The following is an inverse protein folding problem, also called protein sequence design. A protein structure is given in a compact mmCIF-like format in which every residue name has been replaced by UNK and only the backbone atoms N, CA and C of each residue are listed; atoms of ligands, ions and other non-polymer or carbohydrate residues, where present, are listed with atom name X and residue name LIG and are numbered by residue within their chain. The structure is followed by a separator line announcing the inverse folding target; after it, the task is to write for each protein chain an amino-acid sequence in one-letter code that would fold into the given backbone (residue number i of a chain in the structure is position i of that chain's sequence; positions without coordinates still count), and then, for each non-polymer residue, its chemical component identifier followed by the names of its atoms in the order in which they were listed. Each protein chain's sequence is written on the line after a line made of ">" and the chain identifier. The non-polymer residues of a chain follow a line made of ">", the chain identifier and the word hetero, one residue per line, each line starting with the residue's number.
data_IF_925237137331
#
_entry.id   IF_925237137331
#
_cell.length_a   1.000
_cell.length_b   1.000
_cell.length_c   1.000
_cell.angle_alpha   90.00
_cell.angle_beta   90.00
_cell.angle_gamma   90.00
#
_symmetry.space_group_name_H-M   'P 1'
#
loop_
_entity.id
_entity.type
_entity.pdbx_description
1 polymer ?
#
# COMPACT_ATOMS: atom_id res chain seq x y z
N UNK A 1 -49.16 53.85 2.05
CA UNK A 1 -48.03 52.42 2.94
C UNK A 1 -47.21 51.82 1.66
N UNK A 2 -47.85 51.56 0.14
CA UNK A 2 -46.89 50.99 -0.91
C UNK A 2 -45.53 51.49 -0.93
N UNK A 3 -45.49 52.74 -1.08
CA UNK A 3 -44.53 53.60 -1.38
C UNK A 3 -43.22 53.83 -0.11
N UNK A 4 -43.99 53.74 1.52
CA UNK A 4 -42.62 53.65 1.95
C UNK A 4 -42.01 52.15 1.88
N UNK A 5 -42.19 51.04 1.47
CA UNK A 5 -41.81 49.33 1.34
C UNK A 5 -40.90 49.89 0.54
N UNK A 6 -41.34 50.83 -0.80
CA UNK A 6 -40.26 50.52 -1.73
C UNK A 6 -38.98 51.50 -1.22
N UNK A 7 -39.45 52.18 -0.93
CA UNK A 7 -38.07 53.58 -0.63
C UNK A 7 -37.02 52.33 0.54
N UNK A 8 -38.13 52.12 1.69
CA UNK A 8 -37.53 51.33 2.78
C UNK A 8 -36.29 50.00 2.14
N UNK A 9 -37.04 49.10 1.22
CA UNK A 9 -36.30 48.47 0.12
C UNK A 9 -34.52 48.86 -0.53
N UNK A 10 -35.11 49.80 -1.41
CA UNK A 10 -34.29 50.59 -1.93
C UNK A 10 -33.18 51.28 -1.24
N UNK A 11 -33.41 51.57 -0.08
CA UNK A 11 -32.14 51.94 0.63
C UNK A 11 -31.24 50.86 1.50
N UNK A 12 -32.01 49.46 1.94
CA UNK A 12 -31.65 48.24 2.39
C UNK A 12 -30.87 48.03 1.22
N UNK A 13 -30.88 47.95 -0.13
CA UNK A 13 -30.30 47.36 -1.29
C UNK A 13 -29.12 48.51 -1.42
N UNK A 14 -28.93 50.00 -1.40
CA UNK A 14 -28.21 50.47 -1.46
C UNK A 14 -26.88 50.37 -0.60
N UNK A 15 -27.17 49.96 0.67
CA UNK A 15 -26.52 49.79 1.93
C UNK A 15 -25.85 47.85 1.67
N UNK A 16 -26.61 47.33 0.61
CA UNK A 16 -25.67 45.68 0.54
C UNK A 16 -24.73 45.73 -0.63
N UNK A 17 -24.34 46.91 -1.67
CA UNK A 17 -23.42 46.99 -2.11
C UNK A 17 -22.26 47.71 -1.67
N UNK A 18 -21.94 48.10 -0.27
CA UNK A 18 -20.74 48.93 0.29
C UNK A 18 -19.85 48.13 1.26
N UNK A 19 -20.24 46.88 1.04
CA UNK A 19 -19.56 45.83 2.22
C UNK A 19 -18.32 45.24 1.55
N UNK A 20 -17.88 45.37 0.16
CA UNK A 20 -16.27 45.18 -0.29
C UNK A 20 -15.86 46.28 -0.58
N UNK A 21 -15.58 46.64 0.33
CA UNK A 21 -14.44 47.80 0.43
C UNK A 21 -13.01 47.11 -0.47
N UNK A 22 -12.25 47.89 -1.27
CA UNK A 22 -11.02 47.54 -2.15
C UNK A 22 -9.62 47.80 -0.55
N UNK A 23 -10.30 47.67 0.05
CA UNK A 23 -8.85 48.23 1.09
C UNK A 23 -8.04 46.67 1.76
N UNK A 24 -8.54 45.38 1.40
CA UNK A 24 -8.26 44.41 1.76
C UNK A 24 -7.25 43.69 0.16
N UNK A 25 -6.78 44.27 -0.51
CA UNK A 25 -6.06 44.03 -1.55
C UNK A 25 -4.90 43.17 -1.06
N UNK A 26 -4.48 41.62 -1.13
CA UNK A 26 -3.25 41.49 -0.29
C UNK A 26 -1.98 42.18 -1.02
N UNK A 27 -0.99 42.83 -0.44
CA UNK A 27 0.47 43.43 -0.83
C UNK A 27 0.95 42.24 -1.85
N UNK A 28 0.82 42.60 -3.27
CA UNK A 28 1.76 42.08 -3.97
C UNK A 28 2.65 40.86 -4.35
N UNK A 29 3.75 41.20 -2.39
CA UNK A 29 4.60 40.33 -2.39
C UNK A 29 3.95 39.86 -1.25
N UNK A 30 3.84 38.39 -1.51
CA UNK A 30 3.55 37.22 -0.54
C UNK A 30 4.92 37.28 0.23
N UNK A 31 4.10 36.96 1.74
CA UNK A 31 4.93 37.10 2.90
C UNK A 31 5.96 35.37 3.11
N UNK A 32 5.12 34.96 2.70
CA UNK A 32 5.60 33.46 1.86
C UNK A 32 6.83 33.31 1.18
N UNK A 33 8.22 33.49 1.32
CA UNK A 33 8.94 33.48 0.16
C UNK A 33 8.44 32.07 0.05
N UNK A 34 8.55 32.04 -2.06
CA UNK A 34 8.72 30.70 -2.12
C UNK A 34 10.02 30.31 -2.42
N UNK A 35 10.78 29.71 -0.92
CA UNK A 35 11.86 29.11 -1.53
C UNK A 35 11.77 27.60 -2.24
N UNK A 36 11.48 27.61 -3.03
CA UNK A 36 11.25 26.47 -4.16
C UNK A 36 13.15 26.31 -4.04
N UNK A 37 13.39 25.31 -2.60
CA UNK A 37 14.76 24.85 -2.45
C UNK A 37 14.75 23.97 -3.45
N UNK A 38 15.85 23.90 -4.06
CA UNK A 38 16.27 23.03 -5.27
C UNK A 38 16.10 21.51 -4.56
N UNK A 39 15.59 20.40 -5.28
CA UNK A 39 15.79 19.09 -4.72
C UNK A 39 17.13 18.48 -4.68
N UNK A 40 17.26 18.11 -3.26
CA UNK A 40 18.38 17.51 -3.19
C UNK A 40 18.25 16.27 -4.44
N UNK A 41 19.62 15.59 -3.83
CA UNK A 41 20.20 14.73 -5.23
C UNK A 41 19.14 13.56 -4.94
N UNK A 42 18.77 13.04 -3.77
CA UNK A 42 18.16 11.91 -3.56
C UNK A 42 16.73 12.56 -3.77
N UNK A 43 16.26 13.37 -3.32
CA UNK A 43 14.73 13.80 -4.37
C UNK A 43 14.56 14.22 -5.60
N UNK A 44 16.02 14.76 -6.92
CA UNK A 44 15.48 14.65 -7.86
C UNK A 44 15.36 12.90 -8.57
N UNK A 45 16.34 11.98 -7.86
CA UNK A 45 16.49 10.76 -8.21
C UNK A 45 15.10 10.02 -7.73
N UNK A 46 13.90 10.69 -7.09
CA UNK A 46 12.57 9.95 -6.56
C UNK A 46 11.73 10.52 -7.36
N UNK A 47 12.16 11.98 -8.01
CA UNK A 47 11.19 12.62 -9.45
C UNK A 47 11.15 11.75 -10.63
N UNK A 48 12.73 11.15 -11.17
CA UNK A 48 12.81 10.69 -12.27
C UNK A 48 12.29 9.50 -11.96
N UNK A 49 12.65 8.72 -10.47
CA UNK A 49 11.67 7.16 -10.92
C UNK A 49 10.60 6.84 -10.26
N UNK A 50 10.01 7.45 -10.15
CA UNK A 50 8.71 7.26 -9.46
C UNK A 50 7.53 8.47 -9.85
N UNK A 51 8.30 9.86 -9.51
CA UNK A 51 7.08 10.53 -10.22
C UNK A 51 6.30 11.29 -11.73
N UNK A 52 7.51 11.17 -12.31
CA UNK A 52 7.63 11.61 -13.55
C UNK A 52 7.27 10.35 -14.59
N UNK A 53 7.57 9.08 -14.52
CA UNK A 53 7.40 7.72 -14.94
C UNK A 53 5.99 6.84 -14.76
N UNK A 54 5.61 7.55 -13.12
CA UNK A 54 4.49 6.34 -12.66
C UNK A 54 3.23 7.36 -12.24
N UNK A 55 3.38 8.74 -11.87
CA UNK A 55 2.85 9.74 -11.11
C UNK A 55 2.57 9.16 -9.84
N UNK A 56 3.94 8.65 -9.38
CA UNK A 56 3.63 8.30 -7.76
C UNK A 56 4.44 9.61 -6.83
N UNK A 57 4.30 9.97 -5.72
CA UNK A 57 4.84 10.64 -4.49
C UNK A 57 5.47 9.70 -3.69
N UNK A 58 7.09 9.56 -3.47
CA UNK A 58 7.52 9.33 -1.90
C UNK A 58 7.69 10.05 -1.07
N UNK A 59 7.02 9.55 -0.40
CA UNK A 59 6.67 10.61 1.02
C UNK A 59 8.23 9.97 2.34
N UNK A 60 8.84 10.21 1.98
CA UNK A 60 10.26 9.89 2.72
C UNK A 60 10.48 11.03 4.35
N UNK A 61 9.88 12.39 4.38
CA UNK A 61 10.20 13.59 5.61
C UNK A 61 8.60 13.24 6.47
N UNK A 62 8.28 12.40 7.24
CA UNK A 62 7.11 12.03 8.21
C UNK A 62 6.45 13.97 7.82
N UNK A 63 5.24 13.38 7.58
CA UNK A 63 4.24 15.11 7.89
C UNK A 63 3.07 14.21 8.47
N UNK A 64 2.58 15.18 9.72
CA UNK A 64 1.57 14.52 10.46
C UNK A 64 0.22 14.43 10.42
N UNK A 65 0.31 15.16 9.35
CA UNK A 65 -1.10 15.11 8.52
C UNK A 65 -1.36 13.76 8.00
N UNK A 66 -0.32 13.36 7.21
CA UNK A 66 0.14 11.64 6.61
C UNK A 66 0.25 10.64 7.43
N UNK A 67 0.06 10.87 8.80
CA UNK A 67 0.14 9.52 9.80
C UNK A 67 -1.18 9.09 10.21
N UNK A 68 -0.88 8.14 10.65
CA UNK A 68 -2.37 7.44 11.46
C UNK A 68 -1.99 7.67 12.86
N UNK A 69 -2.41 8.75 13.83
CA UNK A 69 -2.82 9.08 14.55
C UNK A 69 -2.54 7.71 15.94
N UNK A 70 -2.79 6.64 15.42
CA UNK A 70 -3.25 5.64 16.85
C UNK A 70 -1.92 5.21 16.68
N UNK A 71 -0.78 5.20 16.63
CA UNK A 71 0.15 4.74 16.65
C UNK A 71 1.83 5.92 16.76
N UNK A 72 2.61 5.45 17.67
CA UNK A 72 3.25 6.13 18.27
C UNK A 72 4.61 6.23 16.67
N UNK A 73 4.49 6.90 15.68
CA UNK A 73 5.58 7.06 14.90
C UNK A 73 6.46 7.99 15.27
N UNK A 74 7.85 7.25 14.36
CA UNK A 74 9.39 8.14 14.39
C UNK A 74 9.59 8.55 13.03
N UNK A 75 10.22 9.65 12.44
CA UNK A 75 10.41 9.82 11.21
C UNK A 75 11.75 8.73 10.77
N UNK A 76 11.29 7.99 9.18
CA UNK A 76 12.80 7.71 8.64
C UNK A 76 13.68 8.07 8.68
N UNK A 77 15.07 7.64 8.47
CA UNK A 77 16.03 7.94 8.22
C UNK A 77 16.30 8.07 6.75
N UNK A 78 17.18 9.63 6.13
CA UNK A 78 16.61 9.62 4.59
C UNK A 78 17.75 8.52 3.90
N UNK A 79 19.00 8.31 4.28
CA UNK A 79 20.26 7.66 3.37
C UNK A 79 19.01 6.09 3.59
N UNK A 80 18.75 5.20 4.65
CA UNK A 80 17.80 4.36 4.69
C UNK A 80 16.78 4.26 3.59
N UNK A 81 15.76 5.05 3.57
CA UNK A 81 14.61 5.61 2.64
C UNK A 81 15.49 5.88 1.05
N UNK A 82 16.93 6.30 0.98
CA UNK A 82 17.26 5.53 -0.22
C UNK A 82 17.39 4.64 -0.92
N UNK A 83 17.86 3.68 -0.14
CA UNK A 83 18.23 2.45 0.09
C UNK A 83 16.60 1.43 -0.17
N UNK A 84 15.82 1.79 0.41
CA UNK A 84 14.54 1.23 0.13
C UNK A 84 13.93 1.66 -1.11
N UNK A 85 13.98 2.77 -1.08
CA UNK A 85 13.39 3.45 -2.54
C UNK A 85 13.78 2.74 -4.09
N UNK A 86 15.60 2.23 -3.70
CA UNK A 86 16.11 1.79 -5.01
C UNK A 86 15.68 0.26 -5.19
N UNK A 87 15.67 -0.39 -3.93
CA UNK A 87 14.81 -1.76 -3.34
C UNK A 87 13.42 -1.75 -4.35
N UNK A 88 12.26 -1.16 -3.62
CA UNK A 88 11.28 -0.98 -3.74
C UNK A 88 11.32 -0.60 -5.51
N UNK A 89 11.98 0.28 -6.30
CA UNK A 89 11.96 0.46 -7.71
C UNK A 89 12.02 -0.72 -8.22
N UNK A 90 13.65 -1.60 -8.17
CA UNK A 90 13.81 -2.38 -8.71
C UNK A 90 13.24 -3.99 -8.47
N UNK A 91 12.47 -4.24 -7.60
CA UNK A 91 12.32 -5.58 -7.58
C UNK A 91 10.73 -5.48 -7.22
N UNK A 92 9.98 -4.04 -7.42
CA UNK A 92 8.34 -4.22 -7.42
C UNK A 92 8.16 -3.82 -8.69
N UNK A 93 8.34 -2.14 -8.83
CA UNK A 93 7.86 -1.48 -9.97
C UNK A 93 8.56 -1.81 -11.22
N UNK A 94 9.75 -2.35 -11.62
CA UNK A 94 10.53 -2.55 -12.43
C UNK A 94 10.03 -4.34 -13.11
N UNK A 95 9.59 -4.79 -12.00
CA UNK A 95 8.97 -6.37 -12.43
C UNK A 95 8.05 -6.31 -12.85
N UNK A 96 6.97 -5.27 -12.06
CA UNK A 96 5.40 -5.46 -13.18
C UNK A 96 5.72 -4.74 -14.15
N UNK A 97 6.75 -3.75 -14.01
CA UNK A 97 7.21 -3.10 -15.96
C UNK A 97 7.24 -3.75 -17.01
N UNK A 98 8.46 -5.03 -16.87
CA UNK A 98 8.36 -5.79 -17.62
C UNK A 98 7.93 -6.96 -17.83
N UNK A 99 6.63 -7.47 -16.86
CA UNK A 99 5.34 -8.30 -17.76
C UNK A 99 4.49 -8.10 -18.03
N UNK A 100 4.15 -6.71 -17.23
CA UNK A 100 2.72 -5.95 -17.51
C UNK A 100 2.83 -4.84 -18.14
N UNK A 101 3.80 -4.41 -18.95
CA UNK A 101 4.14 -2.95 -19.32
C UNK A 101 4.29 -1.51 -18.44
N UNK A 102 4.84 -1.00 -18.73
CA UNK A 102 5.00 0.45 -17.92
C UNK A 102 3.37 1.44 -18.10
N UNK A 103 2.90 1.16 -18.82
CA UNK A 103 1.40 1.60 -18.63
C UNK A 103 0.46 0.73 -17.64
N UNK A 104 0.33 -0.03 -17.50
CA UNK A 104 0.09 -1.20 -16.21
C UNK A 104 -0.22 -0.62 -14.82
N UNK A 105 1.86 -0.37 -14.86
CA UNK A 105 2.39 0.16 -13.28
C UNK A 105 1.60 1.91 -13.20
N UNK A 106 1.69 2.34 -14.24
CA UNK A 106 1.23 3.75 -14.48
C UNK A 106 -0.25 3.88 -14.00
N UNK A 107 -0.90 2.90 -14.55
CA UNK A 107 -2.58 3.21 -13.87
C UNK A 107 -2.78 2.42 -12.55
N UNK A 108 -2.19 1.69 -11.95
CA UNK A 108 -2.43 0.91 -11.06
C UNK A 108 -1.63 0.51 -9.73
N UNK A 109 -0.49 1.42 -10.13
CA UNK A 109 0.50 1.64 -8.96
C UNK A 109 -0.49 2.65 -7.48
N UNK A 110 -0.17 2.77 -6.60
CA UNK A 110 -0.26 3.65 -5.83
C UNK A 110 -0.13 5.16 -5.75
N UNK A 111 -0.91 6.17 -5.48
CA UNK A 111 -0.42 7.46 -5.66
C UNK A 111 0.78 7.90 -4.62
N UNK A 112 0.58 7.45 -3.70
CA UNK A 112 2.10 7.67 -2.44
C UNK A 112 2.47 6.38 -1.97
N UNK A 113 3.77 6.47 -1.68
CA UNK A 113 4.41 5.46 -1.09
C UNK A 113 4.92 6.87 0.05
N UNK A 114 4.58 5.83 1.56
CA UNK A 114 5.03 6.73 2.50
C UNK A 114 6.53 5.77 3.24
N UNK A 115 7.33 6.36 3.49
CA UNK A 115 8.09 5.62 4.33
C UNK A 115 8.35 6.19 5.93
N UNK A 116 8.30 5.05 6.94
CA UNK A 116 7.99 5.36 8.51
C UNK A 116 9.11 4.82 9.37
N UNK A 117 9.77 5.31 9.94
CA UNK A 117 10.94 4.65 11.03
C UNK A 117 10.79 3.67 11.62
N UNK A 118 10.17 3.44 12.53
CA UNK A 118 9.49 2.93 13.48
C UNK A 118 8.94 2.28 12.57
N UNK A 119 8.11 0.81 13.97
CA UNK A 119 7.61 0.03 14.13
C UNK A 119 5.75 0.84 14.24
N UNK A 120 4.69 0.47 13.24
CA UNK A 120 3.25 0.81 14.13
C UNK A 120 2.73 -0.69 14.81
N UNK A 121 2.40 -0.61 15.98
CA UNK A 121 2.25 -1.78 16.70
C UNK A 121 0.33 -1.47 17.19
N UNK A 122 -0.16 -2.46 17.37
CA UNK A 122 -1.58 -2.59 17.34
C UNK A 122 -2.00 -2.49 18.83
N UNK A 123 -3.00 -2.39 19.36
CA UNK A 123 -3.26 -2.82 20.92
C UNK A 123 -2.50 -4.28 21.80
N UNK A 124 -3.24 -5.40 20.87
CA UNK A 124 -2.98 -6.46 20.89
C UNK A 124 -1.59 -7.21 20.85
N UNK A 125 -0.49 -6.14 20.33
CA UNK A 125 0.53 -6.02 20.34
C UNK A 125 1.42 -6.94 18.76
N UNK A 126 0.13 -7.34 18.02
CA UNK A 126 0.94 -7.46 16.52
C UNK A 126 0.91 -6.17 15.63
N UNK A 127 2.32 -6.43 15.09
CA UNK A 127 2.68 -5.72 14.09
C UNK A 127 2.24 -5.16 12.74
N UNK A 128 1.98 -4.29 12.36
CA UNK A 128 1.74 -3.53 11.40
C UNK A 128 3.35 -3.20 10.19
N UNK A 129 2.86 -4.47 9.19
CA UNK A 129 4.09 -4.40 8.32
C UNK A 129 3.62 -2.98 7.37
N UNK A 130 2.76 -2.99 6.84
CA UNK A 130 2.20 -2.37 6.25
C UNK A 130 0.54 -1.64 6.14
N UNK A 131 0.29 -0.68 5.35
CA UNK A 131 -1.15 -0.12 5.00
C UNK A 131 -1.49 0.17 3.60
N UNK A 132 -2.80 -0.35 3.04
CA UNK A 132 -3.15 0.65 2.08
C UNK A 132 -3.96 1.55 2.40
N UNK A 133 -4.16 2.69 2.19
CA UNK A 133 -5.25 3.35 2.26
C UNK A 133 -6.09 3.47 1.00
N UNK A 134 -7.17 3.13 0.59
CA UNK A 134 -8.63 3.09 -0.27
C UNK A 134 -7.64 3.23 -1.55
N UNK A 135 -6.76 2.42 -1.46
CA UNK A 135 -5.64 2.28 -3.27
C UNK A 135 -5.20 3.81 -3.48
N UNK A 136 -5.11 4.45 -2.34
CA UNK A 136 -4.36 5.34 -2.96
C UNK A 136 -3.11 5.67 -2.56
N UNK A 137 -2.39 5.05 -1.40
CA UNK A 137 -1.41 5.41 -0.39
C UNK A 137 -1.25 3.51 0.12
N UNK A 138 0.10 3.64 -0.20
CA UNK A 138 0.65 2.32 0.28
C UNK A 138 1.79 2.97 2.15
N UNK A 139 2.06 2.73 2.94
CA UNK A 139 3.04 3.02 4.02
C UNK A 139 3.78 2.07 4.48
N UNK A 140 4.92 2.31 4.23
CA UNK A 140 6.06 0.85 5.01
C UNK A 140 6.80 1.58 6.18
N UNK A 141 6.95 0.61 7.29
CA UNK A 141 7.44 0.93 8.59
C UNK A 141 8.52 0.29 8.95
N UNK A 142 8.90 0.28 9.44
CA UNK A 142 10.37 -0.54 9.96
C UNK A 142 11.79 0.13 9.43
N UNK A 143 11.11 1.19 8.70
CA UNK A 143 12.53 1.56 7.84
C UNK A 143 13.73 1.67 8.71
N UNK A 144 14.00 2.12 9.80
CA UNK A 144 15.50 2.60 10.35
C UNK A 144 15.82 1.31 10.98
N UNK A 145 15.82 0.42 10.90
CA UNK A 145 16.06 -1.09 10.98
C UNK A 145 16.78 -1.22 9.80
N UNK A 146 16.49 -1.34 8.72
CA UNK A 146 17.11 -1.31 7.45
C UNK A 146 18.56 -1.27 7.35
N UNK A 147 19.24 -1.93 7.08
CA UNK A 147 20.65 -2.28 7.62
C UNK A 147 21.17 -1.90 8.64
N UNK A 148 20.87 -2.49 9.85
CA UNK A 148 20.89 -2.27 11.26
C UNK A 148 20.71 -3.09 11.98
N UNK A 149 19.26 -3.53 12.04
CA UNK A 149 18.88 -4.89 12.57
C UNK A 149 18.76 -6.02 11.19
N UNK A 150 18.56 -5.35 10.55
CA UNK A 150 18.45 -6.45 9.31
C UNK A 150 19.54 -6.42 8.12
N UNK A 151 20.35 -6.82 7.46
CA UNK A 151 21.48 -6.48 6.17
C UNK A 151 20.55 -6.48 4.95
N UNK A 152 20.89 -5.30 4.87
CA UNK A 152 20.55 -4.77 2.84
C UNK A 152 20.09 -6.69 1.96
N UNK A 153 21.18 -7.19 2.10
CA UNK A 153 21.14 -8.64 1.57
C UNK A 153 20.47 -9.97 2.12
N UNK A 154 19.58 -9.45 2.95
CA UNK A 154 18.91 -10.43 4.09
C UNK A 154 17.61 -10.54 3.28
N UNK A 155 17.52 -11.46 2.41
CA UNK A 155 16.13 -11.95 1.24
C UNK A 155 14.87 -11.79 2.53
N UNK A 156 15.08 -12.94 3.53
CA UNK A 156 13.66 -12.98 4.16
C UNK A 156 13.33 -11.91 5.21
N UNK A 157 14.53 -11.45 5.51
CA UNK A 157 14.20 -10.22 6.37
C UNK A 157 13.15 -8.88 5.11
N UNK A 158 13.96 -8.76 4.40
CA UNK A 158 13.57 -8.15 3.10
C UNK A 158 11.93 -8.12 2.97
N UNK A 159 11.99 -9.74 2.90
CA UNK A 159 10.54 -10.10 2.04
C UNK A 159 9.77 -10.09 2.94
N UNK A 160 9.74 -10.03 4.35
CA UNK A 160 9.20 -10.32 5.54
C UNK A 160 9.28 -8.60 5.75
N UNK A 161 10.10 -7.51 5.50
CA UNK A 161 9.08 -6.70 5.98
C UNK A 161 8.54 -5.57 4.93
N UNK A 162 9.05 -5.82 3.60
CA UNK A 162 8.56 -4.92 2.81
C UNK A 162 8.16 -5.84 1.63
N UNK A 163 8.59 -7.18 0.66
CA UNK A 163 7.99 -7.43 -0.88
C UNK A 163 6.94 -8.23 -0.34
N UNK A 164 6.59 -8.80 0.85
CA UNK A 164 5.44 -9.78 0.57
C UNK A 164 4.64 -8.18 1.23
N UNK A 165 4.21 -7.36 1.67
CA UNK A 165 3.54 -6.25 2.21
C UNK A 165 2.95 -5.71 0.40
N UNK A 166 4.06 -5.41 -0.04
CA UNK A 166 3.80 -4.15 -0.86
C UNK A 166 3.03 -5.00 -2.20
N UNK A 167 3.46 -6.80 -2.57
CA UNK A 167 2.57 -7.57 -3.35
C UNK A 167 1.05 -7.76 -2.52
N UNK A 168 0.93 -7.79 -1.18
CA UNK A 168 -0.06 -7.55 -0.53
C UNK A 168 -1.18 -6.65 -0.76
N UNK A 169 -0.76 -5.48 -0.35
CA UNK A 169 -1.50 -4.31 -0.45
C UNK A 169 -1.93 -4.03 -1.61
N UNK A 170 -0.68 -3.81 -3.24
CA UNK A 170 -0.82 -4.11 -4.32
C UNK A 170 -2.31 -4.95 -4.64
N UNK A 171 -2.28 -6.12 -4.50
CA UNK A 171 -3.54 -7.10 -4.61
C UNK A 171 -4.76 -6.62 -4.24
N UNK A 172 -4.70 -6.18 -3.17
CA UNK A 172 -6.09 -4.89 -2.45
C UNK A 172 -6.08 -4.13 -3.41
N UNK A 173 -5.38 -3.56 -3.96
CA UNK A 173 -5.83 -2.59 -5.30
C UNK A 173 -6.64 -2.95 -6.20
N UNK A 174 -5.88 -3.94 -7.30
CA UNK A 174 -5.84 -4.38 -8.33
C UNK A 174 -7.57 -5.09 -7.64
N UNK A 175 -8.10 -5.69 -6.78
CA UNK A 175 -9.16 -6.30 -6.21
C UNK A 175 -10.12 -5.17 -6.19
N UNK A 176 -9.51 -3.90 -5.74
CA UNK A 176 -11.06 -2.94 -5.71
C UNK A 176 -11.10 -2.27 -6.98
N UNK A 177 -10.51 -2.75 -7.89
CA UNK A 177 -10.55 -2.31 -9.48
C UNK A 177 -11.31 -2.90 -10.60
N UNK A 178 -10.91 -4.06 -9.96
CA UNK A 178 -11.99 -5.57 -10.81
C UNK A 178 -11.71 -6.21 -9.85
N UNK A 179 -12.83 -6.58 -8.99
CA UNK A 179 -13.44 -7.56 -8.30
C UNK A 179 -12.63 -9.15 -9.02
N UNK A 180 -12.40 -9.78 -7.49
CA UNK A 180 -12.03 -11.25 -7.95
C UNK A 180 -12.93 -12.13 -7.72
N UNK A 181 -13.32 -13.20 -8.56
CA UNK A 181 -14.57 -14.32 -8.29
C UNK A 181 -14.56 -14.60 -6.74
N UNK A 182 -15.54 -14.67 -6.36
CA UNK A 182 -16.26 -14.46 -4.69
C UNK A 182 -16.35 -16.17 -4.50
N UNK A 183 -16.76 -16.58 -5.95
CA UNK A 183 -16.26 -18.33 -5.47
C UNK A 183 -14.93 -18.90 -4.59
N UNK A 184 -13.95 -17.89 -4.72
CA UNK A 184 -12.51 -18.09 -3.72
C UNK A 184 -13.36 -17.99 -2.26
N UNK A 185 -14.06 -17.26 -1.76
CA UNK A 185 -14.80 -17.30 -0.49
C UNK A 185 -15.45 -18.33 -0.09
N UNK A 186 -15.37 -19.36 -0.86
CA UNK A 186 -16.34 -20.78 -0.56
C UNK A 186 -15.24 -21.95 -0.03
N UNK A 187 -14.47 -21.47 -0.68
CA UNK A 187 -12.93 -22.78 -0.41
C UNK A 187 -12.55 -23.21 0.80
N UNK A 188 -12.39 -21.96 1.60
CA UNK A 188 -12.00 -22.32 3.12
C UNK A 188 -13.49 -21.16 3.92
N UNK A 189 -15.18 -21.36 3.56
CA UNK A 189 -16.05 -21.36 4.24
C UNK A 189 -16.21 -21.58 5.58
N UNK A 190 -15.88 -21.05 6.35
CA UNK A 190 -16.47 -21.68 7.98
C UNK A 190 -14.80 -21.54 8.19
N UNK A 191 -13.66 -21.72 8.03
CA UNK A 191 -12.52 -21.82 8.51
C UNK A 191 -11.81 -20.16 8.91
N UNK A 192 -12.46 -19.39 8.36
CA UNK A 192 -12.17 -17.57 8.63
C UNK A 192 -12.76 -17.25 10.37
N UNK A 193 -11.54 -16.74 11.10
CA UNK A 193 -11.26 -16.50 12.43
C UNK A 193 -11.50 -15.03 12.90
N UNK A 194 -11.83 -14.01 11.60
CA UNK A 194 -11.75 -12.73 11.42
C UNK A 194 -10.19 -12.11 12.90
N UNK A 195 -10.54 -11.11 13.18
CA UNK A 195 -9.78 -10.81 14.55
C UNK A 195 -8.64 -11.21 14.93
N UNK A 196 -9.31 -13.10 15.39
CA UNK A 196 -8.60 -13.82 16.48
C UNK A 196 -7.74 -14.43 15.32
N UNK A 197 -7.19 -14.24 14.28
CA UNK A 197 -6.14 -15.11 13.25
C UNK A 197 -4.93 -15.08 14.08
N UNK A 198 -4.71 -14.17 14.83
CA UNK A 198 -3.18 -13.78 15.87
C UNK A 198 -2.99 -15.35 16.41
N UNK A 199 -4.15 -15.56 17.14
CA UNK A 199 -4.02 -16.69 18.36
C UNK A 199 -3.81 -18.50 17.41
N UNK A 200 -3.36 -18.44 16.35
CA UNK A 200 -3.53 -19.26 15.28
C UNK A 200 -1.71 -19.48 14.99
N UNK A 201 -1.06 -21.06 15.11
CA UNK A 201 -0.18 -21.16 14.40
C UNK A 201 -0.29 -21.08 12.99
N UNK A 202 1.03 -20.98 12.12
CA UNK A 202 1.07 -20.49 10.92
C UNK A 202 1.43 -22.22 10.47
N UNK A 203 2.13 -22.79 10.75
CA UNK A 203 2.64 -24.33 10.14
C UNK A 203 1.83 -25.91 10.80
N UNK A 204 1.70 -25.40 11.66
CA UNK A 204 0.49 -26.45 12.62
C UNK A 204 -0.98 -26.37 12.44
N UNK A 205 -1.65 -25.16 12.52
CA UNK A 205 -2.97 -24.92 11.98
C UNK A 205 -3.15 -24.79 11.05
N UNK A 206 -2.26 -22.93 10.40
CA UNK A 206 -3.05 -22.33 9.10
C UNK A 206 -2.86 -23.36 7.95
N UNK A 207 -1.49 -23.93 7.88
CA UNK A 207 -1.38 -24.28 6.97
C UNK A 207 -1.90 -25.78 6.52
N UNK A 208 -2.38 -26.65 7.52
CA UNK A 208 -2.84 -27.43 6.61
C UNK A 208 -4.85 -27.59 7.06
N UNK A 209 -5.36 -26.27 7.64
CA UNK A 209 -6.09 -25.90 6.85
C UNK A 209 -6.68 -25.20 5.55
N UNK A 210 -5.58 -25.22 4.89
CA UNK A 210 -5.20 -24.78 3.35
C UNK A 210 -5.00 -22.73 3.21
N UNK A 211 -5.01 -22.40 4.68
CA UNK A 211 -3.71 -20.60 4.46
C UNK A 211 -2.46 -20.81 4.75
N UNK A 212 -2.34 -19.98 4.01
CA UNK A 212 -0.59 -19.73 3.58
C UNK A 212 0.22 -19.49 4.64
N UNK A 213 -0.32 -18.61 5.57
CA UNK A 213 -0.55 -18.26 7.57
C UNK A 213 -1.23 -18.30 7.91
N UNK A 214 -0.94 -17.82 8.95
CA UNK A 214 -2.48 -17.53 10.16
C UNK A 214 -3.35 -16.09 9.73
N UNK A 215 -2.16 -15.25 9.10
CA UNK A 215 -3.26 -14.09 8.93
C UNK A 215 -4.11 -13.97 7.87
N UNK A 216 -4.15 -15.14 6.74
CA UNK A 216 -5.12 -15.33 5.79
C UNK A 216 -6.18 -16.00 6.39
N UNK A 217 -6.11 -15.82 7.84
CA UNK A 217 -7.39 -16.60 8.22
C UNK A 217 -7.73 -15.83 8.50
N UNK A 218 -7.59 -14.44 8.79
CA UNK A 218 -8.72 -13.37 9.04
C UNK A 218 -9.92 -13.18 8.33
N UNK A 219 -9.94 -13.34 7.00
CA UNK A 219 -10.93 -13.14 6.08
C UNK A 219 -10.51 -13.57 4.55
N UNK A 220 -11.49 -13.74 3.72
CA UNK A 220 -11.49 -14.30 2.55
C UNK A 220 -10.40 -13.21 1.25
N UNK A 221 -10.77 -11.53 2.05
CA UNK A 221 -9.61 -10.53 1.26
C UNK A 221 -8.41 -10.40 1.46
N UNK A 222 -7.88 -11.06 2.47
CA UNK A 222 -6.42 -11.25 3.66
C UNK A 222 -6.16 -12.50 2.98
N UNK A 223 -6.76 -13.28 2.76
CA UNK A 223 -6.36 -14.84 1.98
C UNK A 223 -5.76 -14.79 0.71
N UNK A 224 -7.12 -13.91 -0.18
CA UNK A 224 -6.27 -13.92 -1.52
C UNK A 224 -4.92 -12.73 -1.45
N UNK A 225 -4.85 -12.11 -1.14
CA UNK A 225 -4.07 -11.15 -0.70
C UNK A 225 -2.45 -11.33 0.07
N UNK A 226 -2.54 -12.46 0.72
CA UNK A 226 -1.78 -13.30 1.36
C UNK A 226 -1.48 -14.48 0.42
N UNK A 227 -1.72 -15.25 0.06
CA UNK A 227 -1.56 -16.38 -0.86
C UNK A 227 -1.01 -15.71 -2.41
N UNK A 228 -1.44 -14.43 -3.06
CA UNK A 228 -0.97 -13.62 -3.89
C UNK A 228 0.97 -13.42 -3.42
N UNK A 229 0.77 -12.72 -2.30
CA UNK A 229 1.84 -12.11 -2.09
C UNK A 229 2.72 -12.89 -1.43
N UNK A 230 2.77 -14.18 -0.68
CA UNK A 230 3.53 -14.98 -0.07
C UNK A 230 3.78 -16.31 -1.67
N UNK A 231 3.02 -16.12 -2.64
CA UNK A 231 3.31 -17.36 -3.93
C UNK A 231 4.90 -16.59 -5.01
N UNK A 232 4.44 -15.28 -4.97
CA UNK A 232 5.09 -14.21 -5.68
C UNK A 232 6.41 -14.47 -5.04
N UNK A 233 6.56 -13.60 -3.74
CA UNK A 233 8.19 -13.59 -2.79
C UNK A 233 8.58 -14.82 -2.51
N UNK A 234 8.13 -16.00 -2.04
CA UNK A 234 8.60 -16.66 -0.96
C UNK A 234 9.48 -17.92 -2.73
N UNK A 235 10.34 -17.91 -2.25
CA UNK A 235 11.76 -18.87 -3.43
C UNK A 235 10.87 -20.36 -3.05
N UNK A 236 11.63 -20.58 -4.04
CA UNK A 236 11.01 -22.78 -4.68
C UNK A 236 11.13 -23.43 -3.32
N UNK A 237 12.38 -23.00 -2.26
CA UNK A 237 12.54 -24.14 -1.29
C UNK A 237 11.91 -24.00 0.46
N UNK A 238 11.55 -22.51 0.28
CA UNK A 238 10.77 -21.98 1.37
C UNK A 238 8.98 -22.05 1.00
N UNK A 239 8.46 -21.94 -0.36
CA UNK A 239 6.90 -22.40 -0.79
C UNK A 239 6.97 -23.76 -0.67
N UNK A 240 8.27 -24.42 -1.18
CA UNK A 240 7.41 -26.52 -1.04
C UNK A 240 7.66 -26.56 0.52
N UNK A 241 8.72 -26.33 1.66
CA UNK A 241 8.75 -26.55 2.69
C UNK A 241 7.15 -25.81 3.35
N UNK A 242 6.67 -25.07 3.07
CA UNK A 242 4.83 -24.65 3.05
C UNK A 242 3.90 -25.28 2.84
N UNK A 243 4.13 -26.19 1.79
CA UNK A 243 3.54 -26.77 1.08
C UNK A 243 3.33 -28.21 1.64
N UNK A 244 4.61 -29.12 2.21
CA UNK A 244 5.03 -29.97 3.11
C UNK A 244 4.87 -30.15 4.43
N UNK A 245 4.54 -28.83 4.92
CA UNK A 245 3.39 -28.60 6.46
C UNK A 245 2.46 -28.60 6.20
N UNK A 246 1.74 -28.09 5.30
CA UNK A 246 0.21 -28.04 4.73
C UNK A 246 -0.46 -29.73 4.91
N UNK A 247 1.06 -30.52 4.64
CA UNK A 247 0.25 -31.40 4.23
C UNK A 247 -0.80 -32.15 2.50
N UNK A 248 -1.27 -33.30 2.78
CA UNK A 248 -2.26 -33.53 1.52
C UNK A 248 -3.20 -32.72 1.09
N UNK A 249 -4.04 -32.53 2.06
CA UNK A 249 -5.31 -31.65 2.41
C UNK A 249 -5.39 -30.67 2.01
N UNK A 250 -4.43 -29.56 3.02
CA UNK A 250 -3.65 -28.35 3.11
C UNK A 250 -3.57 -27.72 1.63
N UNK A 251 -2.45 -28.71 0.92
CA UNK A 251 -2.11 -28.42 -0.09
C UNK A 251 -3.14 -28.35 -1.11
N UNK A 252 -3.73 -29.17 -0.94
CA UNK A 252 -4.99 -29.42 -2.45
C UNK A 252 -5.90 -28.06 -2.16
N UNK A 253 -6.21 -27.52 -1.03
CA UNK A 253 -6.46 -26.39 -0.69
C UNK A 253 -6.23 -25.13 -1.48
N UNK A 254 -4.74 -25.14 -0.84
CA UNK A 254 -3.66 -24.01 -1.28
C UNK A 254 -3.95 -23.99 -2.93
N UNK A 255 -3.58 -24.81 -3.65
CA UNK A 255 -3.61 -25.16 -4.93
C UNK A 255 -4.92 -24.53 -5.83
N UNK A 256 -6.20 -24.71 -4.74
CA UNK A 256 -7.07 -24.82 -6.05
C UNK A 256 -7.40 -23.05 -5.52
N UNK A 257 -7.02 -22.26 -4.24
CA UNK A 257 -7.10 -21.13 -4.18
C UNK A 257 -5.96 -20.36 -5.23
N UNK A 258 -5.08 -21.06 -5.55
CA UNK A 258 -3.96 -20.50 -6.27
C UNK A 258 -4.28 -20.42 -7.58
N UNK A 259 -5.05 -21.30 -7.97
CA UNK A 259 -5.78 -21.44 -9.47
C UNK A 259 -7.07 -20.49 -9.90
N UNK A 260 -7.53 -19.93 -8.72
CA UNK A 260 -8.26 -18.56 -8.79
C UNK A 260 -7.44 -17.10 -9.12
N UNK A 261 -6.26 -17.17 -8.13
CA UNK A 261 -5.31 -16.15 -8.65
C UNK A 261 -4.99 -16.08 -10.04
N UNK A 262 -4.31 -17.14 -10.71
CA UNK A 262 -4.02 -17.31 -11.87
C UNK A 262 -4.96 -17.23 -12.99
N UNK A 263 -5.99 -17.64 -12.54
CA UNK A 263 -7.03 -17.29 -13.70
C UNK A 263 -7.54 -15.56 -13.40
N UNK A 264 -7.65 -14.95 -12.83
CA UNK A 264 -7.78 -13.52 -11.86
C UNK A 264 -7.00 -12.90 -12.84
N UNK A 265 -5.55 -12.83 -12.56
CA UNK A 265 -4.62 -12.19 -13.27
C UNK A 265 -4.79 -12.07 -14.72
N UNK A 266 -4.26 -14.02 -14.90
CA UNK A 266 -4.50 -13.92 -16.27
C UNK A 266 -5.94 -13.28 -17.44
N UNK A 267 -6.93 -13.34 -16.82
CA UNK A 267 -8.07 -12.85 -17.66
C UNK A 267 -8.62 -11.15 -17.83
N UNK A 268 -8.00 -10.62 -15.71
CA UNK A 268 -8.51 -9.43 -15.93
C UNK A 268 -7.53 -8.37 -15.96
N UNK A 269 -5.94 -8.79 -15.93
CA UNK A 269 -4.76 -7.91 -15.67
C UNK A 269 -4.26 -8.31 -17.14
N UNK A 270 -4.08 -9.49 -17.88
CA UNK A 270 -3.47 -10.55 -18.78
C UNK A 270 -1.89 -10.25 -18.34
N UNK A 271 -1.85 -10.74 -17.14
CA UNK A 271 -0.31 -11.48 -16.46
C UNK A 271 -0.39 -12.58 -15.97
N UNK A 272 0.59 -12.90 -16.66
CA UNK A 272 0.83 -14.65 -15.89
C UNK A 272 1.95 -14.55 -14.96
N UNK A 273 1.46 -15.97 -13.78
CA UNK A 273 1.34 -15.74 -12.77
C UNK A 273 2.71 -16.01 -12.34
N UNK A 274 2.71 -16.98 -13.09
CA UNK A 274 4.41 -18.02 -13.29
C UNK A 274 5.09 -16.64 -13.75
N UNK A 275 5.04 -16.11 -14.44
CA UNK A 275 6.04 -15.23 -15.01
C UNK A 275 6.48 -14.26 -14.41
N UNK A 276 5.50 -13.80 -13.90
CA UNK A 276 5.36 -12.57 -12.50
C UNK A 276 6.64 -12.92 -11.12
N UNK A 277 6.01 -14.21 -10.99
CA UNK A 277 7.10 -14.68 -9.95
C UNK A 277 8.51 -15.06 -10.26
N UNK A 278 8.61 -15.51 -11.64
CA UNK A 278 10.56 -15.63 -12.44
C UNK A 278 11.04 -14.15 -12.07
N UNK A 279 10.46 -13.51 -12.00
CA UNK A 279 11.21 -11.76 -12.33
C UNK A 279 11.16 -11.23 -11.10
N UNK A 280 10.18 -11.56 -9.73
CA UNK A 280 10.11 -11.14 -8.72
C UNK A 280 10.91 -11.61 -7.58
#
# INVERSE_FOLDING_TARGET
>A
MKKIYFILFAVVAALSFTACSDGDQPSGSSIFVNDEAKPDAFEQWLLENFTYPYNVEVLYRMKDTEIDHKYTLTPADSAKCAKLAMIVKYLWYDAYAEVAGPDFVKANTPRVLQFIGSLAIENNGTVVMGTAEGGYKITLYNVNNLGSAFKLDDYDALNKWYFTTLHHEFQHILNQKKPYDTSFDLISEGNYVSGDWYQYDTDTQALPLGFIRNYAMNEPREDYAELYSQYLTNNDALWNSKMKKAGEEGQAIIEQKLAHIRTYMRQNWNIDLEELRAVV
#
